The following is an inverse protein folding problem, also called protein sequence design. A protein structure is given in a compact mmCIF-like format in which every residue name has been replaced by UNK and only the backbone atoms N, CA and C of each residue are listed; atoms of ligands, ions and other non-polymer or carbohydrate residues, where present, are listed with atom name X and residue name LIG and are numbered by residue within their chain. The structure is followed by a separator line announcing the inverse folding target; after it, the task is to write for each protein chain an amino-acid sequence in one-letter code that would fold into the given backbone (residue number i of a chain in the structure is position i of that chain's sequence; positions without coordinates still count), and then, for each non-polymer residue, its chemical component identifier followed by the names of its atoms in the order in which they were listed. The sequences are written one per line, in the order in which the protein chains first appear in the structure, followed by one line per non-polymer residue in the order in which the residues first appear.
data_IF_869110189650
#
_entry.id   IF_869110189650
#
_cell.length_a   1.000
_cell.length_b   1.000
_cell.length_c   1.000
_cell.angle_alpha   90.00
_cell.angle_beta   90.00
_cell.angle_gamma   90.00
#
_symmetry.space_group_name_H-M   'P 1'
#
loop_
_entity.id
_entity.type
_entity.pdbx_description
1 polymer ?
#
# COMPACT_ATOMS: atom_id res chain seq x y z
N UNK A 1 17.58 -10.90 -6.54
CA UNK A 1 17.10 -9.88 -4.91
C UNK A 1 17.69 -9.09 -4.94
N UNK A 2 17.74 -8.06 -3.99
CA UNK A 2 18.22 -6.89 -3.55
C UNK A 2 17.63 -6.38 -2.21
N UNK A 3 18.48 -5.68 -1.42
CA UNK A 3 18.05 -5.18 -0.09
C UNK A 3 17.94 -3.74 -0.06
N UNK A 4 16.30 -2.95 0.90
CA UNK A 4 16.40 -1.51 0.71
C UNK A 4 15.86 -1.51 1.68
N UNK A 5 16.55 -0.66 2.38
CA UNK A 5 16.55 -0.21 3.45
C UNK A 5 16.70 -0.56 4.75
N UNK A 6 15.45 -0.72 5.40
CA UNK A 6 15.02 -2.12 6.56
C UNK A 6 13.97 -3.72 5.76
N UNK A 7 13.77 -3.40 4.50
CA UNK A 7 13.60 -4.03 4.09
C UNK A 7 14.68 -5.32 3.00
N UNK A 8 14.84 -6.32 3.74
CA UNK A 8 16.16 -7.50 2.65
C UNK A 8 14.87 -8.39 1.68
N UNK A 9 16.14 -8.58 0.61
CA UNK A 9 15.80 -9.94 0.01
C UNK A 9 14.66 -9.74 -1.39
N UNK A 10 14.16 -8.38 -1.96
CA UNK A 10 13.33 -8.48 -2.39
C UNK A 10 13.65 -8.47 -3.64
N UNK A 11 12.73 -9.02 -4.17
CA UNK A 11 12.57 -9.59 -5.80
C UNK A 11 11.90 -8.93 -6.71
N UNK A 12 11.66 -9.67 -8.17
CA UNK A 12 10.20 -9.33 -8.65
C UNK A 12 9.26 -9.27 -8.41
N UNK A 13 7.80 -8.12 -8.22
CA UNK A 13 8.33 -7.20 -9.66
C UNK A 13 9.15 -5.96 -9.11
N UNK A 14 9.38 -5.56 -8.03
CA UNK A 14 10.20 -4.49 -7.34
C UNK A 14 11.90 -4.40 -7.98
N UNK A 15 12.00 -2.93 -8.30
CA UNK A 15 13.19 -2.33 -8.69
C UNK A 15 13.66 -1.10 -8.16
N UNK A 16 14.97 -1.00 -8.19
CA UNK A 16 15.22 0.57 -7.62
C UNK A 16 16.73 1.31 -8.56
N UNK A 17 16.21 2.15 -8.93
CA UNK A 17 17.49 3.24 -9.68
C UNK A 17 18.67 3.27 -9.24
N UNK A 18 19.20 2.79 -7.97
CA UNK A 18 20.21 2.59 -7.61
C UNK A 18 20.59 0.85 -6.92
N UNK A 19 20.03 0.32 -6.93
CA UNK A 19 20.37 -1.29 -6.68
C UNK A 19 20.11 -2.47 -7.15
N UNK A 20 18.66 -2.13 -8.08
CA UNK A 20 18.08 -3.30 -9.06
C UNK A 20 18.10 -2.11 -10.24
N UNK A 21 18.70 -2.74 -11.46
CA UNK A 21 17.97 -2.27 -12.20
C UNK A 21 16.49 -2.22 -13.00
N UNK A 22 15.95 -1.18 -13.52
CA UNK A 22 14.19 -1.30 -14.04
C UNK A 22 14.19 -1.96 -14.42
N UNK A 23 14.65 -2.91 -15.83
CA UNK A 23 14.45 -4.14 -16.55
C UNK A 23 14.38 -5.25 -15.83
N UNK A 24 14.64 -5.33 -14.20
CA UNK A 24 14.73 -6.21 -13.80
C UNK A 24 13.65 -6.65 -12.67
N UNK A 25 12.71 -5.55 -12.69
CA UNK A 25 11.12 -5.28 -12.03
C UNK A 25 10.31 -4.87 -13.03
N UNK A 26 9.06 -4.42 -12.98
CA UNK A 26 7.94 -3.93 -13.78
C UNK A 26 7.82 -2.55 -13.36
N UNK A 27 7.06 -1.91 -14.03
CA UNK A 27 7.18 -0.16 -14.33
C UNK A 27 5.86 -0.25 -12.81
N UNK A 28 5.64 0.73 -12.51
CA UNK A 28 4.74 0.90 -10.79
C UNK A 28 5.36 0.28 -9.57
N UNK A 29 6.28 -0.15 -9.63
CA UNK A 29 6.89 -0.98 -8.57
C UNK A 29 8.28 -0.54 -7.95
N UNK A 30 8.77 0.34 -8.38
CA UNK A 30 9.84 1.30 -7.94
C UNK A 30 9.88 1.31 -6.84
N UNK A 31 11.03 1.22 -6.09
CA UNK A 31 11.06 1.55 -4.30
C UNK A 31 12.55 2.38 -4.38
N UNK A 32 11.90 3.40 -4.18
CA UNK A 32 13.23 4.60 -3.28
C UNK A 32 14.12 4.11 -1.73
N UNK A 33 15.17 4.26 -1.76
CA UNK A 33 15.44 3.39 -0.74
C UNK A 33 16.71 4.22 -0.14
N UNK A 34 16.39 4.68 1.08
CA UNK A 34 16.93 5.32 1.95
C UNK A 34 18.04 4.32 3.25
N UNK A 35 19.27 4.24 3.27
CA UNK A 35 20.01 3.21 4.33
C UNK A 35 19.06 3.77 5.70
N UNK A 36 18.61 2.41 6.54
CA UNK A 36 18.19 2.20 7.49
C UNK A 36 16.52 2.56 7.92
N UNK A 37 16.01 3.20 6.45
CA UNK A 37 14.49 3.78 6.74
C UNK A 37 13.80 2.83 5.95
N UNK A 38 12.41 2.81 5.92
CA UNK A 38 11.57 2.22 5.21
C UNK A 38 11.23 2.42 3.83
N UNK A 39 11.16 1.69 2.96
CA UNK A 39 11.29 2.06 1.63
C UNK A 39 10.19 2.83 0.99
N UNK A 40 10.24 3.54 -0.07
CA UNK A 40 9.21 4.53 -0.27
C UNK A 40 8.70 3.60 -1.81
N UNK A 41 7.66 3.64 -1.87
CA UNK A 41 6.98 3.08 -3.68
C UNK A 41 6.11 4.53 -3.38
N UNK A 42 5.92 4.97 -4.73
CA UNK A 42 4.52 5.66 -5.31
C UNK A 42 3.97 5.04 -6.03
N UNK A 43 2.17 5.25 -5.38
CA UNK A 43 1.41 4.48 -6.26
C UNK A 43 0.49 5.16 -6.75
N UNK A 44 0.57 5.46 -8.17
CA UNK A 44 -0.16 6.78 -8.54
C UNK A 44 0.00 8.01 -8.31
N UNK A 45 -0.40 9.34 -7.42
CA UNK A 45 0.29 10.19 -7.23
C UNK A 45 0.63 10.40 -5.82
N UNK A 46 0.53 9.18 -4.91
CA UNK A 46 0.67 9.05 -3.41
C UNK A 46 1.36 8.52 -3.12
N UNK A 47 2.67 8.77 -2.07
CA UNK A 47 3.85 8.03 -1.72
C UNK A 47 3.04 7.58 -0.41
N UNK A 48 4.08 6.22 -0.39
CA UNK A 48 3.63 4.80 0.85
C UNK A 48 5.16 4.57 1.23
N UNK A 49 5.16 4.27 2.51
CA UNK A 49 6.38 3.95 3.11
C UNK A 49 6.04 2.20 2.78
N UNK A 50 6.95 1.19 2.46
CA UNK A 50 6.69 -0.02 2.53
C UNK A 50 7.10 -0.90 3.78
N UNK A 51 6.75 -1.03 4.95
CA UNK A 51 6.70 -1.57 5.99
C UNK A 51 7.28 -2.54 5.94
N UNK A 52 6.41 -3.51 5.37
CA UNK A 52 6.63 -5.25 5.67
C UNK A 52 6.17 -5.87 4.21
N UNK A 53 6.62 -6.80 3.83
CA UNK A 53 6.48 -7.80 2.47
C UNK A 53 6.40 -9.20 2.97
N UNK A 54 5.27 -9.81 2.41
CA UNK A 54 5.14 -11.26 3.08
C UNK A 54 4.72 -12.08 2.07
N UNK A 55 4.25 -13.51 2.07
CA UNK A 55 3.75 -14.35 0.93
C UNK A 55 2.41 -15.01 1.53
N UNK A 56 1.13 -15.20 0.79
CA UNK A 56 1.37 -14.56 -0.58
C UNK A 56 1.66 -13.53 -0.62
N UNK A 57 2.09 -12.58 -2.24
CA UNK A 57 2.48 -11.68 -2.45
C UNK A 57 1.63 -10.22 -1.80
N UNK A 58 1.88 -9.92 -0.64
CA UNK A 58 1.42 -8.98 0.21
C UNK A 58 2.43 -8.02 1.08
N UNK A 59 2.09 -6.69 0.32
CA UNK A 59 3.03 -5.57 1.13
C UNK A 59 2.25 -4.93 1.92
N UNK A 60 2.30 -4.65 2.74
CA UNK A 60 1.86 -3.17 4.13
C UNK A 60 3.08 -2.18 4.13
N UNK A 61 1.85 -1.03 3.54
CA UNK A 61 1.83 0.48 3.53
C UNK A 61 1.02 1.16 3.92
N UNK A 62 2.10 1.90 4.21
CA UNK A 62 1.59 3.38 4.88
C UNK A 62 1.99 4.64 4.29
N UNK A 63 0.95 5.65 4.32
CA UNK A 63 0.97 6.96 3.94
C UNK A 63 2.04 7.98 4.50
N UNK A 64 2.60 8.15 3.62
CA UNK A 64 4.23 9.26 4.14
C UNK A 64 3.54 10.35 5.04
N UNK A 65 2.25 10.81 4.25
CA UNK A 65 1.67 12.33 4.44
C UNK A 65 1.23 12.46 5.67
N UNK A 66 0.89 11.10 6.30
CA UNK A 66 -0.39 11.33 7.41
C UNK A 66 0.57 10.41 8.42
N UNK A 67 1.71 10.46 8.79
CA UNK A 67 2.24 9.32 9.58
C UNK A 67 3.02 9.71 10.60
N UNK A 68 3.26 10.84 10.87
CA UNK A 68 3.00 11.91 12.33
C UNK A 68 1.73 12.37 12.67
N UNK A 69 1.29 12.82 11.79
CA UNK A 69 0.01 13.80 11.97
C UNK A 69 -1.21 12.62 11.40
N UNK A 70 -2.23 12.69 11.74
CA UNK A 70 -3.80 12.41 11.66
C UNK A 70 -4.32 13.39 10.59
N UNK A 71 -3.62 14.47 11.32
CA UNK A 71 -4.45 16.18 10.57
C UNK A 71 -4.11 16.43 9.27
N UNK A 72 -3.72 15.51 8.07
CA UNK A 72 -2.96 16.03 6.98
C UNK A 72 -3.45 18.03 6.09
N UNK A 73 -2.42 18.37 5.70
CA UNK A 73 -2.78 19.85 4.73
C UNK A 73 -3.57 19.65 3.68
N UNK A 74 -3.72 18.18 3.15
CA UNK A 74 -5.01 17.87 1.84
C UNK A 74 -5.51 16.63 2.36
N UNK A 75 -6.76 16.55 2.20
CA UNK A 75 -7.55 15.47 2.12
C UNK A 75 -8.14 14.93 1.00
N UNK A 76 -7.21 13.86 0.70
CA UNK A 76 -7.35 12.53 -0.11
C UNK A 76 -7.52 11.43 0.14
N UNK A 77 -8.73 10.61 -0.53
CA UNK A 77 -8.62 9.21 -0.53
C UNK A 77 -7.48 8.38 -1.03
N UNK A 78 -7.16 7.16 0.00
CA UNK A 78 -6.33 6.48 -0.61
C UNK A 78 -6.93 5.45 -1.80
N UNK A 79 -5.77 6.07 -2.86
CA UNK A 79 -6.42 5.25 -4.23
C UNK A 79 -5.33 4.28 -5.07
N UNK A 80 -5.83 2.89 -5.07
CA UNK A 80 -4.66 2.19 -6.39
C UNK A 80 -4.99 1.94 -7.55
N UNK A 81 -3.72 1.85 -7.79
CA UNK A 81 -3.88 1.26 -9.28
C UNK A 81 -4.00 -0.02 -9.63
N UNK A 82 -5.59 -0.70 -9.47
CA UNK A 82 -5.70 -2.01 -9.62
C UNK A 82 -5.49 -2.95 -11.05
N UNK A 83 -4.48 -2.53 -11.80
CA UNK A 83 -3.85 -3.30 -12.64
C UNK A 83 -2.78 -4.37 -12.23
N UNK A 84 -2.24 -3.34 -11.21
CA UNK A 84 -1.18 -3.92 -10.60
C UNK A 84 -1.22 -4.12 -8.87
N UNK A 85 -1.82 -3.60 -8.05
CA UNK A 85 -2.65 -3.84 -6.65
C UNK A 85 -3.96 -3.65 -6.44
N UNK A 86 -3.82 -4.64 -5.51
CA UNK A 86 -5.46 -4.83 -4.55
C UNK A 86 -5.58 -4.51 -3.82
N UNK A 87 -6.21 -4.22 -3.27
CA UNK A 87 -6.66 -4.11 -1.18
C UNK A 87 -6.90 -5.70 -0.67
N UNK A 88 -6.10 -5.92 0.27
CA UNK A 88 -6.15 -7.34 1.00
C UNK A 88 -7.53 -7.75 1.17
N UNK A 89 -8.24 -8.56 1.63
CA UNK A 89 -9.30 -9.56 1.84
C UNK A 89 -9.77 -8.91 3.54
N UNK A 90 -8.67 -9.36 4.05
CA UNK A 90 -8.17 -8.37 5.46
C UNK A 90 -8.53 -6.75 5.66
N UNK A 91 -8.73 -6.32 4.95
CA UNK A 91 -9.15 -4.42 5.14
C UNK A 91 -10.50 -4.10 5.37
N UNK A 92 -10.65 -3.48 6.07
CA UNK A 92 -12.14 -2.56 6.38
C UNK A 92 -11.44 -0.58 6.64
N UNK A 93 -12.58 -0.03 5.69
CA UNK A 93 -12.62 0.98 5.42
C UNK A 93 -12.96 1.82 6.70
N UNK A 94 -12.09 2.48 7.21
CA UNK A 94 -12.41 3.51 8.11
C UNK A 94 -13.27 4.79 7.44
N UNK A 95 -14.13 5.73 7.82
CA UNK A 95 -13.99 6.80 7.82
C UNK A 95 -13.71 7.93 8.60
N UNK A 96 -12.91 9.03 8.22
CA UNK A 96 -12.15 10.21 9.02
C UNK A 96 -13.24 11.41 8.69
N UNK A 97 -13.96 11.91 9.43
CA UNK A 97 -14.39 13.28 9.05
C UNK A 97 -13.34 14.55 9.85
N UNK A 98 -13.64 15.14 9.59
CA UNK A 98 -12.54 17.09 9.58
C UNK A 98 -13.28 18.04 9.63
N UNK A 99 -12.73 18.69 10.76
CA UNK A 99 -13.08 20.61 10.80
C UNK A 99 -14.62 20.16 11.09
N UNK A 100 -15.11 19.27 12.28
CA UNK A 100 -16.11 19.10 13.18
C UNK A 100 -16.35 19.53 14.69
N UNK A 101 -17.82 20.31 14.57
CA UNK A 101 -18.43 20.77 15.61
C UNK A 101 -18.01 19.73 16.95
N UNK A 102 -17.82 20.39 18.45
CA UNK A 102 -17.96 19.05 19.44
C UNK A 102 -19.55 18.79 19.35
N UNK A 103 -18.82 17.44 18.98
CA UNK A 103 -20.55 16.47 18.98
C UNK A 103 -20.72 15.45 20.41
N UNK A 104 -21.30 15.52 21.31
CA UNK A 104 -21.41 14.82 22.64
C UNK A 104 -22.04 13.00 22.41
N UNK A 105 -22.94 13.13 21.06
CA UNK A 105 -23.36 11.79 20.89
C UNK A 105 -22.73 10.92 20.09
N UNK A 106 -21.84 11.42 19.54
CA UNK A 106 -20.39 10.40 19.15
C UNK A 106 -19.07 10.21 20.19
N UNK A 107 -19.13 8.75 20.48
CA UNK A 107 -18.37 8.56 21.46
C UNK A 107 -16.57 9.00 21.46
N UNK A 108 -16.88 9.59 22.63
CA UNK A 108 -15.21 10.37 22.63
C UNK A 108 -14.15 9.77 22.55
N UNK A 109 -13.96 8.34 22.87
CA UNK A 109 -12.64 7.79 22.03
C UNK A 109 -12.33 7.69 20.43
N UNK A 110 -13.64 8.09 19.73
CA UNK A 110 -13.37 8.27 18.22
C UNK A 110 -13.00 9.39 18.04
N UNK A 111 -12.72 10.69 18.60
CA UNK A 111 -12.62 11.63 18.53
C UNK A 111 -11.25 12.14 18.75
N UNK A 112 -10.98 12.96 17.87
CA UNK A 112 -8.78 13.74 18.13
C UNK A 112 -9.21 15.01 17.54
N UNK A 113 -8.15 15.56 17.77
CA UNK A 113 -8.32 17.59 17.52
C UNK A 113 -6.99 17.78 16.69
N UNK A 114 -7.13 18.38 15.95
CA UNK A 114 -6.38 18.69 14.42
C UNK A 114 -5.37 20.21 14.80
N UNK A 115 -6.01 20.96 15.71
CA UNK A 115 -5.38 22.33 16.14
C UNK A 115 -5.47 23.60 15.39
N UNK A 116 -5.35 22.88 14.02
CA UNK A 116 -5.54 24.25 12.78
C UNK A 116 -7.06 24.10 12.91
N UNK A 117 -8.11 25.60 13.14
CA UNK A 117 -8.68 25.93 12.77
C UNK A 117 -9.54 25.81 11.49
N UNK A 118 -10.35 25.18 10.91
CA UNK A 118 -11.28 25.20 9.70
C UNK A 118 -11.73 26.86 9.44
N UNK A 119 -11.88 26.77 8.46
CA UNK A 119 -13.03 28.30 8.21
C UNK A 119 -14.35 28.14 8.96
N UNK A 120 -14.21 27.23 9.52
CA UNK A 120 -15.69 27.32 10.51
C UNK A 120 -14.95 27.49 11.80
N UNK A 121 -14.19 27.29 12.00
CA UNK A 121 -13.19 27.40 13.81
C UNK A 121 -13.54 26.30 14.01
N UNK A 122 -14.14 25.07 13.61
CA UNK A 122 -14.02 23.58 14.21
C UNK A 122 -12.88 23.08 14.39
N UNK A 123 -12.16 22.27 15.13
CA UNK A 123 -11.28 21.41 15.11
C UNK A 123 -11.15 19.94 15.50
N UNK A 124 -12.32 19.49 15.74
CA UNK A 124 -12.49 18.44 15.88
C UNK A 124 -12.90 17.06 14.46
N UNK A 125 -11.97 15.89 15.04
CA UNK A 125 -12.01 14.82 13.49
C UNK A 125 -12.62 13.82 14.85
N UNK A 126 -13.00 13.12 13.53
CA UNK A 126 -13.91 11.28 13.88
C UNK A 126 -13.78 10.80 13.24
N UNK A 127 -13.31 9.38 13.57
CA UNK A 127 -13.14 7.98 12.83
C UNK A 127 -14.12 7.30 13.04
N UNK A 128 -15.23 6.84 12.27
CA UNK A 128 -15.98 5.85 12.27
C UNK A 128 -16.15 5.15 10.80
N UNK A 129 -16.96 3.95 11.61
CA UNK A 129 -17.30 2.55 10.66
C UNK A 129 -18.03 3.29 9.80
N UNK A 130 -18.93 2.25 8.92
CA UNK A 130 -20.47 2.53 7.83
C UNK A 130 -21.11 2.65 8.99
N UNK A 131 -21.28 1.59 10.30
CA UNK A 131 -22.19 1.87 10.95
C UNK A 131 -22.73 2.53 11.78
N UNK A 132 -21.50 3.51 12.34
CA UNK A 132 -21.86 4.05 13.22
C UNK A 132 -22.10 5.85 12.51
N UNK A 133 -21.10 6.02 11.38
CA UNK A 133 -21.28 6.64 10.28
C UNK A 133 -23.06 6.97 9.52
N UNK A 134 -23.56 5.96 9.86
CA UNK A 134 -24.99 5.97 9.77
C UNK A 134 -26.18 6.66 10.71
N UNK A 135 -25.17 5.77 12.16
CA UNK A 135 -26.02 6.44 13.05
C UNK A 135 -25.94 7.93 13.64
N UNK A 136 -24.80 8.44 13.18
CA UNK A 136 -24.45 9.35 13.38
C UNK A 136 -24.72 11.03 12.51
N UNK A 137 -25.36 10.60 11.28
CA UNK A 137 -25.49 11.08 9.88
C UNK A 137 -25.58 12.76 10.15
N UNK A 138 -26.80 12.96 11.35
CA UNK A 138 -26.74 14.37 11.59
C UNK A 138 -25.11 15.37 11.87
N UNK A 139 -24.98 14.42 12.98
CA UNK A 139 -23.86 15.15 13.59
C UNK A 139 -22.83 15.30 12.81
N UNK A 140 -22.33 14.78 11.87
CA UNK A 140 -21.28 15.08 10.87
C UNK A 140 -21.54 15.51 9.39
N UNK A 141 -23.05 15.96 9.78
CA UNK A 141 -23.57 16.98 8.39
C UNK A 141 -22.51 18.19 8.49
N UNK A 142 -22.19 18.95 9.70
CA UNK A 142 -21.56 20.23 10.05
C UNK A 142 -20.30 20.42 9.76
N UNK A 143 -19.41 18.61 9.77
CA UNK A 143 -18.22 18.63 9.15
C UNK A 143 -17.86 18.82 8.01
N UNK A 144 -16.72 19.76 7.69
CA UNK A 144 -16.63 20.60 6.79
C UNK A 144 -15.45 19.80 5.51
N UNK A 145 -14.78 18.16 6.00
CA UNK A 145 -14.89 17.23 4.74
C UNK A 145 -14.58 15.74 5.26
N UNK A 146 -14.48 14.75 4.79
CA UNK A 146 -14.07 13.22 4.74
C UNK A 146 -13.22 12.75 4.19
N UNK A 147 -12.73 11.65 4.41
CA UNK A 147 -12.27 11.13 3.79
C UNK A 147 -12.07 9.16 4.08
N UNK A 148 -12.08 8.30 3.01
CA UNK A 148 -11.95 6.86 3.81
C UNK A 148 -10.42 6.40 3.76
N UNK A 149 -9.78 5.80 4.90
CA UNK A 149 -8.23 5.30 4.77
C UNK A 149 -8.93 4.25 5.25
N UNK A 150 -8.25 2.81 4.41
CA UNK A 150 -7.99 1.36 4.95
C UNK A 150 -7.34 1.25 6.08
N UNK A 151 -8.05 -0.05 6.45
CA UNK A 151 -7.15 -0.51 7.79
C UNK A 151 -7.07 -1.99 7.98
N UNK A 152 -6.14 -2.76 7.86
CA UNK A 152 -6.58 -4.09 8.63
C UNK A 152 -7.70 -4.38 9.60
N UNK A 153 -8.18 -5.26 9.68
CA UNK A 153 -9.00 -5.79 10.86
C UNK A 153 -8.42 -5.93 11.87
N UNK A 154 -7.04 -6.29 12.33
CA UNK A 154 -6.57 -6.24 13.28
C UNK A 154 -6.05 -5.40 13.80
N UNK A 155 -6.08 -4.19 12.97
CA UNK A 155 -5.96 -2.56 13.26
C UNK A 155 -7.10 -1.96 13.74
N UNK A 156 -8.41 -2.55 12.83
CA UNK A 156 -9.10 -2.02 13.52
C UNK A 156 -9.79 -2.47 14.53
N UNK A 157 -9.54 -3.74 14.86
CA UNK A 157 -10.43 -4.26 16.30
C UNK A 157 -9.52 -3.66 17.42
N UNK A 158 -7.88 -3.30 17.48
CA UNK A 158 -7.37 -2.59 18.56
C UNK A 158 -8.39 -1.43 18.73
N UNK A 159 -8.32 -0.70 17.55
CA UNK A 159 -9.05 0.73 18.06
C UNK A 159 -10.22 0.76 18.55
N UNK A 160 -11.03 -0.39 18.15
CA UNK A 160 -12.68 -0.84 18.90
C UNK A 160 -12.31 -0.86 20.52
N UNK A 161 -11.36 -1.90 20.46
CA UNK A 161 -10.92 -2.40 22.12
C UNK A 161 -9.86 -0.93 23.08
N UNK A 162 -9.83 -0.11 22.43
CA UNK A 162 -9.10 1.59 23.11
C UNK A 162 -7.85 1.13 23.29
N UNK A 163 -6.87 -0.23 22.69
CA UNK A 163 -5.78 -1.02 23.02
C UNK A 163 -4.88 0.30 21.92
N UNK A 164 -5.11 0.77 20.86
CA UNK A 164 -4.57 1.71 20.41
C UNK A 164 -5.15 3.19 19.61
N UNK A 165 -4.51 4.34 18.95
CA UNK A 165 -5.53 5.03 18.74
C UNK A 165 -5.16 5.07 17.37
N UNK A 166 -5.94 5.79 16.70
CA UNK A 166 -6.19 6.57 14.84
C UNK A 166 -4.60 5.93 14.42
N UNK A 167 -3.73 6.97 14.84
CA UNK A 167 -2.44 7.23 14.43
C UNK A 167 -1.40 5.85 14.69
N UNK A 168 -1.88 5.18 15.12
CA UNK A 168 -1.05 3.90 15.81
C UNK A 168 -1.76 3.50 14.55
N UNK A 169 -2.94 2.68 14.34
CA UNK A 169 -3.58 1.61 13.48
C UNK A 169 -3.14 2.60 12.09
N UNK A 170 -2.60 3.94 11.75
CA UNK A 170 -2.43 4.41 10.03
C UNK A 170 -1.03 4.09 10.28
N UNK A 171 0.14 4.14 11.24
CA UNK A 171 1.09 3.97 11.13
C UNK A 171 1.60 2.37 10.81
N UNK A 172 0.53 1.62 11.40
CA UNK A 172 0.74 0.17 11.04
C UNK A 172 -0.16 -0.15 9.85
N UNK A 173 -0.71 0.66 8.90
CA UNK A 173 -0.52 0.63 7.70
C UNK A 173 -1.68 -0.06 7.19
N UNK A 174 -1.55 -0.54 6.23
CA UNK A 174 -2.56 -1.32 5.03
C UNK A 174 -1.80 -2.05 4.16
N UNK A 175 -2.65 -3.65 4.26
CA UNK A 175 -1.89 -4.69 3.47
C UNK A 175 -2.93 -4.80 1.84
N UNK A 176 -1.90 -4.53 0.66
CA UNK A 176 -2.25 -4.22 -0.15
C UNK A 176 -1.76 -5.87 -0.98
N UNK A 177 -2.10 -5.93 -1.93
CA UNK A 177 -1.87 -7.79 -2.65
C UNK A 177 -1.20 -6.99 -4.35
N UNK A 178 -0.21 -7.54 -4.67
CA UNK A 178 0.64 -7.27 -5.94
C UNK A 178 0.61 -8.80 -6.42
N UNK A 179 -0.07 -9.01 -7.81
CA UNK A 179 -0.01 -10.22 -8.08
C UNK A 179 0.08 -10.28 -9.79
N UNK A 180 0.81 -8.98 -10.23
CA UNK A 180 1.15 -8.61 -11.43
C UNK A 180 2.24 -9.73 -11.90
N UNK A 181 1.98 -10.28 -13.14
CA UNK A 181 3.08 -11.69 -13.68
C UNK A 181 3.95 -12.59 -12.94
N UNK A 182 3.08 -12.69 -11.53
CA UNK A 182 3.43 -13.26 -10.42
C UNK A 182 3.48 -14.78 -10.97
N UNK A 183 2.54 -15.26 -11.62
CA UNK A 183 2.77 -16.60 -12.34
C UNK A 183 3.48 -17.09 -13.38
N UNK A 184 3.85 -15.69 -14.68
CA UNK A 184 4.39 -15.89 -15.31
C UNK A 184 6.38 -15.65 -15.04
N UNK A 185 6.11 -15.16 -13.92
CA UNK A 185 7.50 -15.43 -13.58
C UNK A 185 7.95 -16.26 -12.33
N UNK A 186 7.07 -16.62 -11.61
CA UNK A 186 6.91 -18.42 -10.97
C UNK A 186 7.62 -19.47 -12.41
N UNK A 187 6.94 -19.48 -13.38
CA UNK A 187 7.14 -20.72 -14.43
C UNK A 187 8.80 -19.97 -15.25
N UNK A 188 8.91 -19.01 -15.05
CA UNK A 188 10.54 -18.57 -15.23
C UNK A 188 11.36 -19.16 -14.51
N UNK A 189 11.18 -18.83 -13.19
CA UNK A 189 12.46 -18.75 -12.39
C UNK A 189 12.40 -20.56 -12.55
N UNK A 190 11.31 -21.20 -12.53
CA UNK A 190 10.84 -23.11 -12.74
C UNK A 190 12.14 -23.51 -13.90
N UNK A 191 11.97 -22.75 -15.14
CA UNK A 191 12.61 -22.93 -15.82
C UNK A 191 14.37 -22.60 -16.22
N UNK A 192 14.91 -22.31 -14.84
CA UNK A 192 16.06 -21.32 -14.62
C UNK A 192 16.17 -20.34 -15.15
N UNK A 193 15.20 -19.26 -15.57
CA UNK A 193 15.34 -17.74 -15.89
C UNK A 193 14.97 -16.52 -15.26
N UNK A 194 15.20 -15.70 -15.09
CA UNK A 194 15.29 -14.45 -14.15
C UNK A 194 13.84 -13.19 -14.50
N UNK A 195 13.26 -13.54 -14.09
CA UNK A 195 11.78 -12.15 -14.23
C UNK A 195 12.38 -11.08 -14.09
N UNK A 196 11.89 -10.62 -15.71
CA UNK A 196 11.89 -8.91 -15.87
C UNK A 196 10.91 -8.32 -16.57
N UNK A 197 11.09 -7.22 -16.90
CA UNK A 197 10.60 -6.47 -18.56
C UNK A 197 11.41 -5.74 -19.57
N UNK A 198 10.28 -5.61 -20.11
CA UNK A 198 10.75 -4.79 -21.41
C UNK A 198 11.26 -3.60 -20.82
N UNK A 199 12.17 -2.75 -21.02
CA UNK A 199 12.24 -1.27 -20.60
C UNK A 199 11.53 -0.30 -21.53
N UNK A 200 11.18 -1.02 -22.39
CA UNK A 200 10.06 0.37 -23.73
C UNK A 200 8.56 -0.20 -23.76
N UNK A 201 8.53 -1.63 -23.71
CA UNK A 201 7.27 -1.96 -23.75
C UNK A 201 6.28 -2.09 -23.08
N UNK A 202 7.07 -2.40 -21.26
CA UNK A 202 7.05 -2.41 -20.26
C UNK A 202 6.25 -4.26 -20.00
N UNK A 203 6.51 -5.18 -20.71
CA UNK A 203 5.45 -6.25 -21.17
C UNK A 203 6.55 -7.47 -20.04
N UNK A 204 6.08 -8.45 -19.46
CA UNK A 204 7.12 -9.39 -18.66
C UNK A 204 7.83 -9.91 -19.71
N UNK A 205 8.89 -10.53 -19.07
CA UNK A 205 10.09 -10.97 -19.81
C UNK A 205 10.70 -12.17 -19.09
N UNK A 206 10.84 -13.21 -19.63
CA UNK A 206 12.02 -14.01 -18.88
C UNK A 206 13.38 -14.02 -19.52
N UNK A 207 14.45 -13.53 -18.62
CA UNK A 207 15.85 -13.64 -18.91
C UNK A 207 16.52 -14.90 -18.66
N UNK A 208 16.89 -15.65 -20.00
CA UNK A 208 17.12 -17.12 -20.39
C UNK A 208 19.24 -17.05 -20.34
N UNK A 209 19.45 -17.78 -19.76
CA UNK A 209 20.94 -18.27 -19.53
C UNK A 209 20.98 -18.59 -21.46
N UNK A 210 21.96 -18.10 -22.24
CA UNK A 210 22.56 -18.65 -23.21
C UNK A 210 21.53 -18.49 -24.09
N UNK A 211 20.12 -18.14 -24.35
CA UNK A 211 18.85 -17.67 -25.13
C UNK A 211 18.47 -16.33 -25.56
N UNK A 212 17.63 -15.79 -26.16
CA UNK A 212 16.65 -14.60 -26.26
C UNK A 212 16.17 -14.32 -25.35
N UNK A 213 15.40 -13.58 -24.47
CA UNK A 213 14.47 -13.40 -24.24
C UNK A 213 13.49 -13.96 -24.12
N UNK A 214 12.22 -14.53 -23.45
CA UNK A 214 11.00 -15.25 -23.92
C UNK A 214 10.11 -15.37 -22.56
N UNK A 215 9.10 -16.18 -22.83
CA UNK A 215 8.30 -16.30 -21.49
C UNK A 215 8.46 -17.37 -20.52
N UNK A 216 9.57 -18.43 -20.96
CA UNK A 216 9.35 -19.46 -20.25
C UNK A 216 11.26 -20.20 -20.67
N UNK A 217 12.29 -19.89 -20.17
CA UNK A 217 13.23 -20.55 -20.53
C UNK A 217 13.64 -22.57 -21.29
N UNK A 218 12.49 -22.94 -21.52
CA UNK A 218 12.34 -24.09 -21.85
C UNK A 218 13.29 -24.48 -23.20
N UNK A 219 14.36 -25.48 -23.08
CA UNK A 219 14.71 -25.69 -24.38
C UNK A 219 14.23 -26.52 -25.27
N UNK A 220 14.12 -25.77 -26.98
CA UNK A 220 12.97 -26.27 -27.63
C UNK A 220 14.29 -27.50 -28.28
N UNK A 221 14.66 -28.41 -27.70
CA UNK A 221 14.91 -29.13 -28.20
C UNK A 221 15.59 -30.98 -27.72
N UNK A 222 15.15 -30.75 -26.27
CA UNK A 222 15.62 -32.45 -26.19
C UNK A 222 14.50 -33.43 -25.99
N UNK A 223 14.24 -33.66 -27.26
CA UNK A 223 13.22 -35.04 -27.22
C UNK A 223 14.04 -35.84 -26.72
N UNK A 224 14.02 -36.17 -25.35
CA UNK A 224 14.90 -37.60 -24.96
C UNK A 224 14.43 -38.87 -25.73
N UNK A 225 15.59 -39.01 -26.57
CA UNK A 225 15.49 -40.33 -27.50
C UNK A 225 16.15 -41.43 -26.52
N UNK A 226 15.59 -42.12 -25.83
CA UNK A 226 16.16 -43.52 -25.10
C UNK A 226 14.71 -43.78 -24.55
#
# INVERSE_FOLDING_TARGET
TFNCGTIQGIGYPFWSPTLRPSYCGHHGFELICQQNQSPVITINTQRFHVLNMTRPPLMTIAPVDTWEDPCPQQFHNISLNHNLFDFAATIRNLTIFYGCPLEDDIPFQHRFNCGTTTSNGNTYAYYLDESLSRIHRSELTDCDTSIIVPVNQSEFDELWNETDNIVGAWNKGFEVMYQKDMISCLACRNSGGVCGSNSSSLDFLCFCPDHPPSKSCVVSGMFASS
#
